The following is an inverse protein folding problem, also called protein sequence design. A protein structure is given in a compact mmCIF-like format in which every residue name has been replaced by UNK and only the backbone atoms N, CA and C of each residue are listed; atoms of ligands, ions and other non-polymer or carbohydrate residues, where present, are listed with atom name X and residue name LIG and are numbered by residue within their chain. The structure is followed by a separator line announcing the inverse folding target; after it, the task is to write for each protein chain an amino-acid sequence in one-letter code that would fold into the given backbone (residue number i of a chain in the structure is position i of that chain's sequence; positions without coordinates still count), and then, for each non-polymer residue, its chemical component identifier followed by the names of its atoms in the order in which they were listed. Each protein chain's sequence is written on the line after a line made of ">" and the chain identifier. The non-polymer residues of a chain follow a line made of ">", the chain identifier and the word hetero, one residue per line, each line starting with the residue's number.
data_IF_877523433312
#
_entry.id   IF_877523433312
#
_cell.length_a   1.000
_cell.length_b   1.000
_cell.length_c   1.000
_cell.angle_alpha   90.00
_cell.angle_beta   90.00
_cell.angle_gamma   90.00
#
_symmetry.space_group_name_H-M   'P 1'
#
loop_
_entity.id
_entity.type
_entity.pdbx_description
1 polymer ?
#
# COMPACT_ATOMS: atom_id res chain seq x y z
N UNK A 1 -20.92 7.55 -17.95
CA UNK A 1 -20.79 7.24 -16.61
C UNK A 1 -20.83 8.45 -15.56
N UNK A 2 -21.92 7.99 -14.25
CA UNK A 2 -21.96 9.39 -13.32
C UNK A 2 -21.28 8.77 -12.02
N UNK A 3 -20.18 9.56 -11.64
CA UNK A 3 -19.72 8.97 -10.38
C UNK A 3 -20.71 10.12 -9.19
N UNK A 4 -21.27 9.55 -8.01
CA UNK A 4 -21.55 10.21 -6.87
C UNK A 4 -21.11 9.66 -6.03
N UNK A 5 -20.46 10.72 -5.01
CA UNK A 5 -19.79 11.33 -3.36
C UNK A 5 -20.85 10.58 -2.81
N UNK A 6 -21.04 9.28 -1.39
CA UNK A 6 -21.85 9.75 -0.46
C UNK A 6 -21.22 9.75 0.59
N UNK A 7 -20.06 9.08 0.88
CA UNK A 7 -19.48 10.00 2.09
C UNK A 7 -17.82 10.30 1.86
N UNK A 8 -17.64 11.39 2.82
CA UNK A 8 -15.90 11.81 2.43
C UNK A 8 -15.81 12.06 4.27
N UNK A 9 -14.58 11.40 4.51
CA UNK A 9 -13.96 10.96 6.13
C UNK A 9 -12.59 11.40 6.14
N UNK A 10 -11.95 11.91 7.15
CA UNK A 10 -10.24 12.00 7.35
C UNK A 10 -10.32 10.59 8.16
N UNK A 11 -9.27 9.57 7.48
CA UNK A 11 -8.85 8.63 8.30
C UNK A 11 -7.51 8.79 9.06
N UNK A 12 -7.77 8.87 10.19
CA UNK A 12 -6.39 9.22 11.41
C UNK A 12 -5.59 7.22 10.93
N UNK A 13 -4.25 7.70 11.75
CA UNK A 13 -3.50 6.82 12.17
C UNK A 13 -4.20 6.12 13.38
N UNK A 14 -3.84 4.48 13.04
CA UNK A 14 -5.01 3.48 14.54
C UNK A 14 -3.86 3.96 15.98
N UNK A 15 -2.62 3.73 15.89
CA UNK A 15 -1.84 4.63 16.81
C UNK A 15 -1.10 6.45 16.46
N UNK A 16 -1.41 7.10 17.73
CA UNK A 16 -0.68 8.11 17.67
C UNK A 16 0.77 8.53 17.05
N UNK A 17 1.12 9.27 16.43
CA UNK A 17 2.52 9.36 15.96
C UNK A 17 3.43 10.25 17.01
N UNK A 18 4.62 9.25 17.30
CA UNK A 18 5.13 9.77 18.36
C UNK A 18 5.99 11.38 18.52
N UNK A 19 6.08 12.22 19.41
CA UNK A 19 6.31 13.67 19.47
C UNK A 19 7.54 14.09 18.63
N UNK A 20 8.49 13.27 18.91
CA UNK A 20 9.43 13.24 18.15
C UNK A 20 9.52 12.71 16.43
N UNK A 21 8.65 12.50 15.97
CA UNK A 21 8.13 12.03 14.79
C UNK A 21 7.19 13.31 13.88
N UNK A 22 6.25 14.11 14.78
CA UNK A 22 5.66 15.20 14.27
C UNK A 22 5.74 16.28 13.47
N UNK A 23 6.91 16.22 12.80
CA UNK A 23 7.14 17.40 11.96
C UNK A 23 8.27 16.73 11.13
N UNK A 24 8.12 16.11 10.02
CA UNK A 24 9.18 15.82 8.48
C UNK A 24 9.60 16.99 7.61
N UNK A 25 10.97 17.22 8.10
CA UNK A 25 11.38 17.95 6.25
C UNK A 25 11.68 16.93 5.75
N UNK A 26 11.19 18.03 4.36
CA UNK A 26 11.18 17.45 2.92
C UNK A 26 12.52 17.26 2.45
N UNK A 27 12.59 16.38 1.74
CA UNK A 27 14.26 16.42 0.92
C UNK A 27 14.44 17.12 0.03
N UNK A 28 15.88 17.62 -0.40
CA UNK A 28 15.93 18.19 -1.63
C UNK A 28 15.26 17.67 -2.84
N UNK A 29 15.26 16.45 -3.17
CA UNK A 29 14.32 15.82 -4.26
C UNK A 29 13.14 15.97 -4.30
N UNK A 30 12.66 16.22 -2.98
CA UNK A 30 11.36 15.89 -2.56
C UNK A 30 10.70 17.45 -2.94
N UNK A 31 11.47 18.42 -2.98
CA UNK A 31 11.18 20.25 -3.20
C UNK A 31 11.23 20.45 -4.57
N UNK A 32 12.12 19.48 -5.77
CA UNK A 32 12.19 19.36 -7.35
C UNK A 32 11.35 18.70 -7.46
N UNK A 33 10.53 17.69 -6.96
CA UNK A 33 8.95 17.05 -7.35
C UNK A 33 8.01 18.18 -7.90
N UNK A 34 7.10 18.28 -8.70
CA UNK A 34 5.99 19.01 -9.07
C UNK A 34 4.98 19.06 -7.85
N UNK A 35 4.75 20.26 -7.65
CA UNK A 35 2.96 20.19 -6.70
C UNK A 35 1.59 19.25 -7.53
N UNK A 36 2.38 18.40 -7.54
CA UNK A 36 0.97 17.83 -8.68
C UNK A 36 0.89 15.97 -7.37
N UNK A 37 -0.19 16.06 -7.76
CA UNK A 37 -0.51 14.34 -6.90
C UNK A 37 -0.63 13.24 -8.18
N UNK A 38 -0.07 12.11 -8.04
CA UNK A 38 0.18 11.33 -8.78
C UNK A 38 -1.43 9.71 -8.78
N UNK A 39 -1.88 10.23 -9.51
CA UNK A 39 -3.29 9.25 -9.33
C UNK A 39 -2.74 7.44 -9.82
N UNK A 40 -3.60 6.54 -8.56
CA UNK A 40 -3.74 5.28 -8.89
C UNK A 40 -4.96 4.46 -8.84
N UNK A 41 -5.16 3.97 -9.86
CA UNK A 41 -6.05 3.57 -9.89
C UNK A 41 -6.52 1.26 -10.12
N UNK A 42 -7.28 1.18 -9.06
CA UNK A 42 -7.31 -0.71 -8.93
C UNK A 42 -8.67 -0.72 -9.69
N UNK A 43 -8.75 -2.05 -10.58
CA UNK A 43 -10.25 -2.19 -11.15
C UNK A 43 -9.81 -4.08 -10.18
N UNK A 44 -11.46 -4.24 -9.30
CA UNK A 44 -11.70 -4.87 -9.07
C UNK A 44 -13.12 -5.93 -9.79
N UNK A 45 -13.03 -6.41 -10.94
CA UNK A 45 -14.73 -7.18 -11.10
C UNK A 45 -15.23 -8.10 -10.13
N UNK A 46 -16.82 -8.46 -9.93
CA UNK A 46 -16.85 -9.37 -9.63
C UNK A 46 -16.38 -10.51 -10.17
N UNK A 47 -15.53 -11.42 -8.64
CA UNK A 47 -15.57 -12.99 -8.39
C UNK A 47 -16.15 -13.84 -8.86
N UNK A 48 -16.79 -14.39 -10.03
CA UNK A 48 -17.59 -15.89 -10.05
C UNK A 48 -17.07 -16.34 -8.71
N UNK A 49 -16.70 -16.83 -8.04
CA UNK A 49 -16.30 -17.88 -6.61
C UNK A 49 -17.21 -17.16 -5.37
N UNK A 50 -17.40 -15.59 -5.24
CA UNK A 50 -17.48 -14.80 -4.21
C UNK A 50 -19.06 -15.14 -3.78
N UNK A 51 -19.78 -15.67 -3.27
CA UNK A 51 -20.81 -16.29 -2.94
C UNK A 51 -21.29 -15.46 -1.72
N UNK A 52 -20.52 -14.45 -1.12
CA UNK A 52 -20.94 -13.36 -0.30
C UNK A 52 -19.90 -11.95 0.35
N UNK A 53 -19.27 -11.68 -0.68
CA UNK A 53 -18.45 -10.81 -0.06
C UNK A 53 -19.26 -9.29 -0.26
N UNK A 54 -20.50 -9.13 0.74
CA UNK A 54 -21.10 -8.00 0.46
C UNK A 54 -19.96 -6.76 0.19
N UNK A 55 -20.38 -5.71 -0.64
CA UNK A 55 -19.54 -4.63 -1.22
C UNK A 55 -19.43 -3.37 -0.02
N UNK A 56 -20.62 -4.17 1.41
CA UNK A 56 -20.86 -3.21 2.36
C UNK A 56 -19.12 -3.73 3.29
N UNK A 57 -19.22 -5.07 3.07
CA UNK A 57 -17.99 -5.63 3.95
C UNK A 57 -16.41 -5.45 3.52
N UNK A 58 -16.51 -5.10 1.72
CA UNK A 58 -15.37 -4.55 1.26
C UNK A 58 -15.46 -3.38 1.87
N UNK A 59 -15.98 -2.25 1.51
CA UNK A 59 -16.31 -1.02 2.26
C UNK A 59 -15.57 -0.96 3.49
N UNK A 60 -16.57 -1.34 4.48
CA UNK A 60 -15.78 -1.64 5.77
C UNK A 60 -14.64 -1.32 5.86
N UNK A 61 -13.63 -2.39 4.90
CA UNK A 61 -12.33 -3.27 5.18
C UNK A 61 -11.31 -2.14 4.36
N UNK A 62 -11.84 -1.53 3.64
CA UNK A 62 -11.18 -0.26 2.69
C UNK A 62 -10.97 0.54 3.44
N UNK A 63 -11.90 1.25 4.10
CA UNK A 63 -12.19 1.88 5.05
C UNK A 63 -11.39 2.11 6.40
N UNK A 64 -11.09 1.30 7.18
CA UNK A 64 -10.74 0.77 8.36
C UNK A 64 -9.27 0.42 8.13
N UNK A 65 -8.56 -0.12 7.11
CA UNK A 65 -7.07 -0.69 6.81
C UNK A 65 -6.12 0.58 6.71
N UNK A 66 -6.66 1.81 5.99
CA UNK A 66 -5.91 3.18 6.12
C UNK A 66 -5.68 3.25 7.71
N UNK A 67 -6.35 3.52 8.28
CA UNK A 67 -6.18 4.27 9.91
C UNK A 67 -4.89 2.81 10.52
N UNK A 68 -4.53 1.76 10.29
CA UNK A 68 -3.18 1.09 10.85
C UNK A 68 -2.15 0.88 9.89
N UNK A 69 -2.56 1.07 8.28
CA UNK A 69 -1.64 1.39 7.61
C UNK A 69 -0.86 3.01 7.67
N UNK A 70 -1.40 3.95 7.83
CA UNK A 70 -0.95 5.17 8.08
C UNK A 70 0.15 5.08 9.70
N UNK A 71 0.08 4.27 10.02
CA UNK A 71 0.85 4.28 11.99
C UNK A 71 2.40 3.91 11.12
N UNK A 72 2.57 2.94 10.27
CA UNK A 72 3.61 2.88 9.32
C UNK A 72 3.93 4.07 8.58
N UNK A 73 3.02 4.51 8.00
CA UNK A 73 3.20 5.61 6.77
C UNK A 73 2.51 6.87 7.62
N UNK A 74 3.02 7.19 8.61
CA UNK A 74 2.27 8.48 9.64
C UNK A 74 2.31 9.51 8.65
N UNK A 75 3.94 10.10 7.79
CA UNK A 75 3.64 11.27 7.14
C UNK A 75 2.65 11.43 6.36
N UNK A 76 1.95 10.18 5.35
CA UNK A 76 0.61 10.03 4.53
C UNK A 76 -0.55 10.58 5.30
N UNK A 77 -0.62 10.13 6.63
CA UNK A 77 -1.68 11.02 7.48
C UNK A 77 -1.69 12.64 8.11
N UNK A 78 -0.44 13.27 7.59
CA UNK A 78 -0.07 14.40 7.99
C UNK A 78 -0.69 15.74 7.29
N UNK A 79 -0.19 16.91 7.47
CA UNK A 79 -0.08 18.33 6.23
C UNK A 79 0.62 18.97 5.72
N UNK A 80 0.70 19.41 4.52
CA UNK A 80 2.18 19.18 3.80
C UNK A 80 1.87 20.57 4.20
N UNK A 81 3.06 21.90 4.42
CA UNK A 81 3.21 23.09 4.83
C UNK A 81 4.57 23.59 4.21
N UNK A 82 4.24 24.62 3.35
CA UNK A 82 4.69 25.53 2.01
C UNK A 82 5.56 25.84 2.54
N UNK A 83 5.48 26.63 3.54
CA UNK A 83 6.10 27.92 4.11
C UNK A 83 7.01 27.20 5.10
N UNK A 84 7.12 26.03 5.76
CA UNK A 84 8.16 24.99 6.25
C UNK A 84 8.85 24.12 5.47
N UNK A 85 8.26 24.18 4.24
CA UNK A 85 8.99 22.50 3.43
C UNK A 85 8.84 21.33 4.22
N UNK A 86 7.78 21.31 4.71
CA UNK A 86 7.81 19.76 6.02
C UNK A 86 6.60 19.31 6.04
N UNK A 87 6.17 17.99 6.21
CA UNK A 87 5.07 17.76 6.63
C UNK A 87 4.69 17.78 8.00
N UNK A 88 3.83 18.27 8.46
CA UNK A 88 3.26 18.20 9.99
C UNK A 88 2.55 17.33 9.98
N UNK A 89 3.17 15.97 10.74
CA UNK A 89 2.98 14.50 10.78
C UNK A 89 1.57 15.10 12.05
N UNK A 90 0.48 15.63 12.17
CA UNK A 90 -0.81 15.88 12.96
C UNK A 90 -1.75 15.37 13.44
N UNK A 91 -1.68 13.79 12.36
CA UNK A 91 -2.87 12.78 12.42
C UNK A 91 -4.00 13.26 12.46
N UNK A 92 -3.91 14.26 11.28
CA UNK A 92 -5.42 14.65 10.76
C UNK A 92 -6.12 13.67 9.77
N UNK A 93 -5.27 12.95 9.47
CA UNK A 93 -5.29 11.72 8.86
C UNK A 93 -5.73 11.46 6.95
N UNK A 94 -5.82 10.84 6.35
CA UNK A 94 -5.97 10.45 5.01
C UNK A 94 -7.35 10.89 4.81
N UNK A 95 -7.40 11.49 3.23
CA UNK A 95 -8.52 12.16 3.03
C UNK A 95 -9.33 10.78 2.10
N UNK A 96 -10.72 9.98 2.58
CA UNK A 96 -11.32 8.28 2.36
C UNK A 96 -12.76 9.54 1.79
N UNK A 97 -13.07 9.15 0.40
CA UNK A 97 -13.88 8.71 -0.36
C UNK A 97 -14.78 7.98 -0.49
N UNK A 98 -16.38 7.52 -0.29
CA UNK A 98 -16.76 6.62 -0.88
C UNK A 98 -18.03 7.09 -1.78
N UNK A 99 -17.91 6.06 -2.87
CA UNK A 99 -18.87 6.88 -4.19
C UNK A 99 -19.57 5.73 -4.95
N UNK A 100 -20.67 6.08 -5.17
CA UNK A 100 -21.50 5.34 -6.50
C UNK A 100 -21.04 5.55 -7.62
N UNK A 101 -20.97 4.51 -8.80
CA UNK A 101 -20.78 4.51 -9.93
C UNK A 101 -21.98 4.19 -10.51
N UNK A 102 -22.63 4.83 -11.80
CA UNK A 102 -23.93 4.15 -12.60
C UNK A 102 -22.90 3.45 -13.74
N UNK A 103 -23.43 2.48 -13.69
CA UNK A 103 -23.26 1.46 -14.88
C UNK A 103 -22.29 0.41 -14.13
N UNK A 104 -21.54 -0.48 -15.55
CA UNK A 104 -20.92 -1.62 -14.85
C UNK A 104 -19.52 -1.65 -14.99
N UNK A 105 -18.70 -2.15 -14.73
CA UNK A 105 -17.36 -2.21 -14.08
C UNK A 105 -16.86 -2.52 -15.48
N UNK A 106 -17.82 -4.12 -16.09
CA UNK A 106 -17.40 -4.11 -17.48
C UNK A 106 -17.55 -3.35 -18.80
N UNK A 107 -18.21 -2.27 -18.55
CA UNK A 107 -18.49 -1.07 -19.67
C UNK A 107 -17.38 -0.40 -19.73
N UNK A 108 -16.87 -0.07 -18.19
CA UNK A 108 -16.17 1.24 -18.26
C UNK A 108 -14.71 0.54 -18.93
N UNK A 109 -14.42 -0.77 -18.58
CA UNK A 109 -12.90 -1.72 -19.18
C UNK A 109 -13.38 -2.12 -20.33
N UNK A 110 -14.65 -2.05 -20.80
CA UNK A 110 -14.70 -2.55 -22.47
C UNK A 110 -13.94 -1.53 -23.83
N UNK A 111 -13.70 -2.18 -25.00
CA UNK A 111 -12.67 -1.79 -25.96
C UNK A 111 -13.13 -0.24 -26.15
N UNK A 112 -14.24 0.11 -26.14
CA UNK A 112 -14.33 1.94 -26.07
C UNK A 112 -13.05 2.36 -26.47
N UNK A 113 -12.81 3.62 -26.63
CA UNK A 113 -12.20 4.88 -26.40
C UNK A 113 -11.31 5.12 -25.33
N UNK A 114 -10.46 4.83 -24.30
CA UNK A 114 -10.09 5.11 -22.91
C UNK A 114 -10.97 6.21 -22.57
N UNK A 115 -11.87 7.08 -21.61
CA UNK A 115 -12.58 7.98 -21.52
C UNK A 115 -11.80 8.52 -20.55
N UNK A 116 -10.58 9.08 -20.68
CA UNK A 116 -9.65 9.92 -19.75
C UNK A 116 -10.24 10.14 -18.84
N UNK A 117 -11.84 11.56 -19.04
CA UNK A 117 -12.06 11.88 -18.21
C UNK A 117 -13.33 11.13 -16.91
N UNK A 118 -13.60 10.13 -17.75
CA UNK A 118 -13.86 8.80 -15.99
C UNK A 118 -12.82 8.39 -15.76
N UNK A 119 -11.64 8.47 -15.73
CA UNK A 119 -10.48 8.11 -15.12
C UNK A 119 -10.06 8.88 -13.98
N UNK A 120 -10.67 10.22 -14.30
CA UNK A 120 -10.30 11.40 -13.42
C UNK A 120 -11.08 11.00 -12.05
N UNK A 121 -12.57 10.96 -12.50
CA UNK A 121 -13.30 10.95 -11.55
C UNK A 121 -13.68 9.91 -10.37
N UNK A 122 -12.71 8.56 -10.25
CA UNK A 122 -12.26 7.87 -9.97
C UNK A 122 -11.18 7.94 -8.68
N UNK A 123 -10.68 9.06 -8.90
CA UNK A 123 -9.98 9.54 -8.11
C UNK A 123 -10.86 10.78 -7.18
N UNK A 124 -9.93 11.06 -5.94
CA UNK A 124 -10.22 12.06 -5.33
C UNK A 124 -10.12 13.55 -6.38
N UNK A 125 -10.83 13.98 -6.61
CA UNK A 125 -10.58 15.74 -7.37
C UNK A 125 -9.09 16.36 -6.66
N UNK A 126 -8.05 16.18 -7.12
CA UNK A 126 -7.06 16.65 -6.47
C UNK A 126 -6.55 17.53 -7.53
N UNK A 127 -7.15 18.41 -7.45
CA UNK A 127 -6.57 20.12 -8.13
C UNK A 127 -6.17 20.85 -6.86
N UNK A 128 -7.02 20.71 -6.06
CA UNK A 128 -6.73 21.64 -4.23
C UNK A 128 -7.68 20.69 -3.12
N UNK A 129 -7.20 19.44 -3.09
CA UNK A 129 -7.74 19.39 -1.43
C UNK A 129 -7.74 19.83 -0.72
N UNK A 130 -9.08 20.39 0.24
CA UNK A 130 -8.97 21.25 1.28
C UNK A 130 -7.90 20.32 2.54
N UNK A 131 -7.22 21.81 2.64
CA UNK A 131 -6.43 21.59 4.03
C UNK A 131 -4.32 20.44 3.33
N UNK A 132 -4.22 20.39 2.04
CA UNK A 132 -3.39 19.70 1.15
C UNK A 132 -3.03 18.09 1.82
N UNK A 133 -4.37 17.60 1.96
CA UNK A 133 -3.83 15.90 2.81
C UNK A 133 -2.82 15.35 1.86
N UNK A 134 -1.77 14.57 1.93
CA UNK A 134 -0.51 13.84 1.36
C UNK A 134 -0.82 12.65 0.77
N UNK A 135 -1.84 12.35 0.96
CA UNK A 135 -2.84 10.56 0.25
C UNK A 135 -5.01 11.35 0.63
N UNK A 136 -4.84 10.58 -0.37
CA UNK A 136 -6.47 10.99 -0.92
C UNK A 136 -6.83 8.92 -1.68
N UNK A 137 -8.16 8.83 -1.24
CA UNK A 137 -8.50 7.50 -1.54
C UNK A 137 -9.69 7.56 -1.61
N UNK A 138 -10.33 7.00 -2.61
CA UNK A 138 -11.56 6.46 -3.32
C UNK A 138 -12.13 5.71 -3.45
N UNK A 139 -13.27 4.87 -2.51
CA UNK A 139 -13.56 3.31 -2.81
C UNK A 139 -15.22 4.20 -3.78
N UNK A 140 -14.87 3.54 -5.27
CA UNK A 140 -16.23 3.50 -5.82
C UNK A 140 -16.78 2.21 -5.88
N UNK A 141 -18.08 2.11 -5.84
CA UNK A 141 -19.22 0.87 -6.32
C UNK A 141 -19.62 1.06 -7.79
N UNK A 142 -19.73 0.24 -8.41
CA UNK A 142 -20.73 0.12 -9.61
C UNK A 142 -21.84 -0.89 -8.84
N UNK A 143 -22.99 -0.52 -10.05
CA UNK A 143 -23.97 -0.99 -10.08
C UNK A 143 -24.14 -2.73 -10.14
N UNK A 144 -22.82 -3.48 -10.97
CA UNK A 144 -22.68 -4.68 -11.33
C UNK A 144 -21.91 -4.92 -10.15
N UNK A 145 -22.10 -4.70 -9.11
CA UNK A 145 -21.28 -4.90 -7.84
C UNK A 145 -19.45 -5.13 -8.10
N UNK A 146 -18.88 -4.44 -9.19
CA UNK A 146 -17.45 -4.53 -9.25
C UNK A 146 -17.21 -3.30 -8.53
N UNK A 147 -15.35 -3.35 -8.26
CA UNK A 147 -15.29 -1.64 -7.32
C UNK A 147 -14.18 -1.27 -8.17
N UNK A 148 -14.14 -0.14 -8.23
CA UNK A 148 -12.58 0.23 -8.24
C UNK A 148 -11.90 1.24 -7.07
N UNK A 149 -10.90 0.97 -6.87
CA UNK A 149 -10.36 1.67 -5.36
C UNK A 149 -8.97 2.87 -6.49
N UNK A 150 -9.29 4.00 -6.26
CA UNK A 150 -8.71 5.20 -6.65
C UNK A 150 -7.55 5.70 -5.26
N UNK A 151 -6.38 6.11 -5.62
CA UNK A 151 -5.64 6.70 -4.76
C UNK A 151 -4.79 8.15 -5.65
N UNK A 152 -4.72 9.00 -4.71
CA UNK A 152 -3.64 10.17 -4.93
C UNK A 152 -2.41 10.24 -4.00
N UNK A 153 -1.41 10.52 -4.13
CA UNK A 153 -0.70 10.77 -3.48
C UNK A 153 0.31 11.70 -3.98
N UNK A 154 0.36 12.77 -2.79
CA UNK A 154 1.58 14.01 -3.27
C UNK A 154 2.94 13.81 -3.72
N UNK A 155 3.08 13.93 -5.12
CA UNK A 155 4.72 13.92 -5.62
C UNK A 155 5.51 14.54 -5.13
N UNK A 156 5.51 15.98 -3.84
CA UNK A 156 6.35 16.45 -3.48
C UNK A 156 7.19 15.27 -1.64
N UNK A 157 6.20 14.28 -1.63
CA UNK A 157 5.92 13.54 -0.51
C UNK A 157 6.22 12.18 -0.80
N UNK A 158 6.09 11.43 -1.97
CA UNK A 158 5.99 10.04 -2.59
C UNK A 158 6.46 9.94 -3.67
N UNK A 159 7.69 9.06 -4.07
CA UNK A 159 8.22 8.53 -5.06
C UNK A 159 7.22 7.34 -5.72
N UNK A 160 6.65 6.82 -6.69
CA UNK A 160 6.85 5.59 -7.12
C UNK A 160 6.81 4.30 -6.56
N UNK A 161 7.75 4.10 -5.64
CA UNK A 161 8.56 3.19 -4.97
C UNK A 161 7.46 3.14 -3.96
N UNK A 162 7.28 4.68 -3.26
CA UNK A 162 7.15 4.39 -1.89
C UNK A 162 5.37 4.31 -2.13
N UNK A 163 5.00 5.28 -3.13
CA UNK A 163 3.58 4.80 -3.17
C UNK A 163 3.09 3.39 -3.46
N UNK A 164 3.88 2.61 -4.07
CA UNK A 164 3.61 1.53 -4.33
C UNK A 164 3.85 0.22 -3.19
N UNK A 165 5.15 0.50 -2.06
CA UNK A 165 5.14 0.11 -1.23
C UNK A 165 4.27 0.46 -0.02
N UNK A 166 3.57 1.61 0.06
CA UNK A 166 2.02 1.94 0.36
C UNK A 166 0.72 1.26 0.11
N UNK A 167 0.73 0.66 -1.23
CA UNK A 167 -0.37 -0.29 -1.65
C UNK A 167 0.09 -1.05 -1.71
N UNK A 168 1.05 -2.00 -1.62
CA UNK A 168 1.33 -3.59 -0.88
C UNK A 168 1.04 -3.25 0.65
N UNK A 169 1.03 -2.37 1.27
CA UNK A 169 1.22 -2.61 2.90
C UNK A 169 -0.80 -2.59 2.76
N UNK A 170 -0.97 -1.25 2.36
CA UNK A 170 -2.56 -1.20 2.83
C UNK A 170 -3.15 -2.74 1.88
N UNK A 171 -2.89 -3.01 1.30
CA UNK A 171 -3.43 -4.00 0.47
C UNK A 171 -3.59 -5.34 1.21
N UNK A 172 -2.48 -5.46 2.16
CA UNK A 172 -2.05 -6.92 2.70
C UNK A 172 -2.89 -6.23 4.47
N UNK A 173 -2.85 -5.17 5.05
CA UNK A 173 -3.44 -4.94 5.73
C UNK A 173 -5.10 -4.45 5.66
N UNK A 174 -5.79 -4.78 4.78
CA UNK A 174 -6.78 -4.64 4.26
C UNK A 174 -7.22 -6.63 4.27
N UNK A 175 -6.37 -7.15 4.02
CA UNK A 175 -6.76 -8.82 3.94
C UNK A 175 -6.71 -9.20 5.45
N UNK A 176 -5.52 -9.03 6.01
CA UNK A 176 -4.90 -9.72 7.06
C UNK A 176 -4.86 -8.67 9.13
N UNK A 177 -5.08 -7.21 8.30
CA UNK A 177 -4.51 -6.73 9.59
C UNK A 177 -2.81 -6.11 9.60
N UNK A 178 -2.41 -5.38 10.32
CA UNK A 178 -0.99 -4.84 10.24
C UNK A 178 -1.02 -5.91 11.43
N UNK A 179 -0.21 -6.81 12.09
CA UNK A 179 0.19 -7.41 13.15
C UNK A 179 -0.25 -8.82 13.43
N UNK A 180 -0.93 -9.32 12.32
CA UNK A 180 -0.74 -11.06 11.91
C UNK A 180 0.41 -11.22 11.00
N UNK A 181 1.65 -11.68 11.90
CA UNK A 181 2.70 -12.46 11.21
C UNK A 181 1.87 -13.74 10.22
N UNK A 182 1.71 -13.34 9.42
CA UNK A 182 1.12 -15.10 8.30
C UNK A 182 2.57 -15.63 8.10
N UNK A 183 2.82 -16.90 8.95
CA UNK A 183 3.60 -17.43 8.75
C UNK A 183 3.57 -18.01 7.47
N UNK A 184 4.62 -17.70 6.35
CA UNK A 184 5.19 -18.16 4.82
C UNK A 184 5.42 -19.75 5.42
N UNK A 185 4.96 -20.74 5.65
CA UNK A 185 5.59 -21.74 5.69
C UNK A 185 5.88 -21.69 4.15
N UNK A 186 6.92 -20.88 3.50
CA UNK A 186 7.74 -21.16 2.17
C UNK A 186 7.94 -22.41 1.87
N UNK A 187 7.36 -22.70 0.85
CA UNK A 187 7.34 -24.13 0.34
C UNK A 187 8.95 -23.89 -0.25
N UNK A 188 9.23 -25.34 0.82
CA UNK A 188 10.61 -25.53 0.60
C UNK A 188 11.12 -24.16 -0.31
N UNK A 189 12.07 -23.58 0.10
CA UNK A 189 12.94 -22.60 -0.32
C UNK A 189 14.31 -23.55 -0.33
N UNK A 190 14.23 -24.37 0.89
CA UNK A 190 15.90 -24.96 0.71
C UNK A 190 15.42 -26.21 -0.19
N UNK A 191 14.53 -26.67 -0.77
CA UNK A 191 14.91 -27.40 -1.88
C UNK A 191 15.19 -27.32 -3.58
N UNK A 192 15.29 -26.00 -3.26
CA UNK A 192 15.53 -25.16 -4.80
C UNK A 192 16.89 -25.06 -4.64
N UNK A 193 17.87 -25.92 -5.63
CA UNK A 193 19.25 -25.76 -5.36
C UNK A 193 19.77 -24.04 -5.94
N UNK A 194 20.56 -23.46 -5.29
CA UNK A 194 20.85 -21.48 -5.82
C UNK A 194 19.91 -21.08 -5.11
N UNK A 195 19.20 -21.16 -4.24
CA UNK A 195 18.32 -20.55 -3.46
C UNK A 195 18.68 -19.74 -1.96
N UNK A 196 19.18 -18.56 -1.69
CA UNK A 196 19.58 -18.06 -0.41
C UNK A 196 18.01 -17.53 0.02
N UNK A 197 17.76 -17.81 0.56
CA UNK A 197 16.68 -16.93 2.31
C UNK A 197 17.03 -16.55 3.10
N UNK A 198 16.65 -15.21 2.68
CA UNK A 198 17.10 -14.52 4.66
C UNK A 198 15.89 -13.80 5.21
N UNK A 199 16.01 -14.41 6.19
CA UNK A 199 14.88 -14.00 7.40
C UNK A 199 14.90 -13.27 8.18
N UNK A 200 14.08 -12.61 9.08
CA UNK A 200 14.63 -11.81 10.31
C UNK A 200 14.13 -13.06 11.73
N UNK A 201 14.71 -13.17 12.54
CA UNK A 201 14.87 -14.27 13.89
C UNK A 201 13.25 -13.90 14.45
N UNK A 202 13.24 -15.30 14.60
CA UNK A 202 11.81 -15.25 15.79
C UNK A 202 11.87 -14.07 16.72
N UNK A 203 12.81 -13.65 17.67
CA UNK A 203 13.24 -12.91 18.37
C UNK A 203 13.18 -11.17 17.87
N UNK A 204 13.25 -11.43 16.20
CA UNK A 204 13.48 -10.27 15.97
C UNK A 204 15.20 -9.46 16.25
N UNK A 205 15.85 -10.14 16.49
CA UNK A 205 17.39 -9.76 17.59
C UNK A 205 18.31 -9.93 16.43
N UNK A 206 17.78 -10.75 15.07
CA UNK A 206 19.05 -10.78 14.11
C UNK A 206 18.74 -11.11 12.60
N UNK A 207 18.92 -11.60 11.66
CA UNK A 207 18.94 -12.24 10.11
C UNK A 207 19.62 -14.10 10.35
N UNK A 208 18.36 -14.76 10.18
CA UNK A 208 18.99 -16.13 9.55
C UNK A 208 18.99 -16.22 8.22
N UNK A 209 20.14 -16.91 7.38
CA UNK A 209 19.96 -17.35 6.03
C UNK A 209 19.82 -19.09 6.10
N UNK A 210 18.70 -18.97 5.00
CA UNK A 210 18.78 -20.65 4.69
C UNK A 210 19.49 -20.70 2.90
N UNK A 211 20.60 -21.87 2.63
CA UNK A 211 21.06 -21.67 1.46
C UNK A 211 20.39 -23.12 1.26
N UNK A 212 19.80 -23.26 -0.54
CA UNK A 212 19.65 -24.18 -1.05
C UNK A 212 20.70 -25.01 -1.62
N UNK A 213 21.24 -26.22 -1.45
CA UNK A 213 22.32 -26.66 -2.11
C UNK A 213 22.06 -27.90 -2.58
N UNK A 214 22.96 -28.46 -3.89
CA UNK A 214 22.17 -29.38 -4.57
C UNK A 214 23.56 -30.21 -3.85
N UNK A 215 23.01 -31.55 -4.21
CA UNK A 215 24.06 -32.65 -4.08
C UNK A 215 25.72 -32.16 -3.79
N UNK A 216 26.23 -31.81 -4.81
CA UNK A 216 27.57 -31.79 -5.01
C UNK A 216 28.13 -30.60 -4.05
N UNK A 217 27.04 -30.03 -4.17
CA UNK A 217 27.45 -28.29 -3.31
C UNK A 217 27.25 -28.41 -1.90
N UNK A 218 26.41 -29.25 -1.16
CA UNK A 218 26.19 -29.42 -0.09
C UNK A 218 27.71 -30.18 0.81
N UNK A 219 28.20 -31.57 -0.17
CA UNK A 219 29.29 -32.20 0.02
C UNK A 219 30.83 -31.79 -0.28
N UNK A 220 30.90 -30.52 -0.85
CA UNK A 220 31.72 -29.40 -0.87
C UNK A 220 31.65 -28.38 0.23
N UNK A 221 30.51 -27.78 0.49
CA UNK A 221 30.42 -27.52 2.00
C UNK A 221 30.95 -27.66 3.02
N UNK A 222 30.07 -28.76 3.22
CA UNK A 222 30.23 -29.89 4.68
C UNK A 222 32.08 -30.22 4.52
N UNK A 223 32.85 -31.07 3.35
CA UNK A 223 33.85 -31.17 3.66
C UNK A 223 34.80 -29.59 3.88
N UNK A 224 34.25 -28.18 3.30
CA UNK A 224 35.28 -26.72 3.44
C UNK A 224 34.89 -26.48 5.01
N UNK A 225 33.30 -26.73 5.78
CA UNK A 225 33.34 -26.96 7.35
C UNK A 225 34.06 -27.54 8.21
N UNK A 226 34.85 -28.38 7.81
CA UNK A 226 35.83 -29.30 8.47
C UNK A 226 36.81 -29.16 8.59
N UNK A 227 37.30 -28.36 7.00
CA UNK A 227 38.61 -28.00 6.88
C UNK A 227 38.79 -26.47 7.45
N UNK A 228 37.76 -25.59 7.83
CA UNK A 228 37.82 -24.31 8.79
C UNK A 228 37.57 -24.82 10.09
N UNK A 229 36.98 -25.89 10.54
CA UNK A 229 37.58 -26.43 12.20
C UNK A 229 38.38 -27.13 12.30
N UNK A 230 38.95 -27.50 11.15
CA UNK A 230 40.38 -28.76 11.41
C UNK A 230 41.43 -27.79 11.24
N UNK A 231 41.83 -26.38 11.23
CA UNK A 231 43.33 -25.64 11.02
C UNK A 231 43.10 -24.97 12.24
N UNK A 232 43.93 -25.36 13.32
CA UNK A 232 44.80 -24.87 14.10
C UNK A 232 44.37 -22.99 14.79
#
# INVERSE_FOLDING_TARGET
>A
MKVQILSRKLIAPSSPTPPNLQNLKISCFDQLAPPTYVPCIFYYPVSGEDHGGNNADRSKKVEKSPAETLTLFYPLGGRYIEENLSIECNDEGAEYLEAQVSGSLSQLLGREEFKTEMWWRLVPQVFRPENNPPLTIQFNRFECGGVATGSCAAHRIADAYTVGTFINTWAAACRMGIGKPSWVHGVDAAASPGTVTLMDTEDGGGIEAFLGLDGSTSLLFQQNLDVALSGN
#
